data_IF_570820207867
#
_entry.id   IF_570820207867
#
_cell.length_a   1.000
_cell.length_b   1.000
_cell.length_c   1.000
_cell.angle_alpha   90.00
_cell.angle_beta   90.00
_cell.angle_gamma   90.00
#
_symmetry.space_group_name_H-M   'P 1'
#
loop_
_entity.id
_entity.type
_entity.pdbx_description
1 polymer ?
#
# COMPACT_ATOMS: atom_id res chain seq x y z
N UNK A 1 3.56 -13.66 -14.91
CA UNK A 1 3.23 -12.14 -15.15
C UNK A 1 4.13 -11.34 -13.95
N UNK A 2 5.50 -11.51 -14.31
CA UNK A 2 6.99 -11.32 -13.90
C UNK A 2 6.97 -9.71 -14.32
N UNK A 3 6.65 -8.38 -14.44
CA UNK A 3 6.88 -7.23 -15.37
C UNK A 3 6.12 -6.35 -14.68
N UNK A 4 4.22 -6.73 -14.24
CA UNK A 4 3.39 -5.64 -14.23
C UNK A 4 4.59 -4.03 -13.86
N UNK A 5 5.21 -4.15 -12.53
CA UNK A 5 5.05 -3.11 -11.65
C UNK A 5 6.44 -2.74 -12.90
N UNK A 6 7.37 -3.43 -13.09
CA UNK A 6 8.39 -2.68 -14.08
C UNK A 6 7.39 -1.97 -15.60
N UNK A 7 6.34 -2.69 -16.11
CA UNK A 7 5.78 -1.78 -17.08
C UNK A 7 5.20 -0.56 -16.42
N UNK A 8 4.93 -1.02 -15.50
CA UNK A 8 3.61 0.64 -14.54
C UNK A 8 4.63 1.60 -15.03
N UNK A 9 6.09 1.34 -13.51
CA UNK A 9 7.01 2.15 -13.59
C UNK A 9 7.67 2.83 -14.56
N UNK A 10 7.99 1.85 -15.99
CA UNK A 10 8.54 2.64 -17.17
C UNK A 10 7.53 3.29 -18.01
N UNK A 11 6.34 2.95 -18.29
CA UNK A 11 4.79 3.67 -18.82
C UNK A 11 4.98 5.40 -17.77
N UNK A 12 5.36 4.82 -16.38
CA UNK A 12 5.09 6.52 -15.79
C UNK A 12 6.09 7.39 -15.70
N UNK A 13 6.91 6.74 -16.55
CA UNK A 13 8.01 7.88 -16.68
C UNK A 13 8.23 8.42 -17.94
N UNK A 14 6.91 7.89 -19.01
CA UNK A 14 6.63 8.74 -20.30
C UNK A 14 6.35 9.61 -19.99
N UNK A 15 6.02 10.89 -21.05
CA UNK A 15 5.73 12.09 -21.17
C UNK A 15 4.09 11.34 -21.90
N UNK A 16 3.31 12.23 -21.53
CA UNK A 16 2.05 11.64 -21.95
C UNK A 16 2.09 11.52 -23.80
N UNK A 17 2.60 12.18 -24.60
CA UNK A 17 2.77 12.13 -25.96
C UNK A 17 3.28 10.60 -26.39
N UNK A 18 4.50 10.33 -25.54
CA UNK A 18 5.17 9.12 -25.61
C UNK A 18 4.19 8.24 -25.62
N UNK A 19 3.42 7.89 -24.51
CA UNK A 19 2.56 6.94 -24.22
C UNK A 19 1.32 6.91 -25.09
N UNK A 20 0.76 8.17 -25.78
CA UNK A 20 -0.20 8.40 -26.85
C UNK A 20 0.27 7.70 -27.78
N UNK A 21 1.35 7.91 -28.29
CA UNK A 21 2.57 6.91 -29.43
C UNK A 21 2.75 5.89 -29.19
N UNK A 22 3.29 5.52 -28.88
CA UNK A 22 3.35 3.69 -27.68
C UNK A 22 2.19 3.11 -28.23
N UNK A 23 0.97 3.76 -27.21
CA UNK A 23 -0.58 3.15 -27.44
C UNK A 23 -1.06 3.29 -29.24
N UNK A 24 -0.99 4.12 -29.96
CA UNK A 24 -0.86 4.17 -31.13
C UNK A 24 -0.31 3.23 -32.29
N UNK A 25 0.85 2.59 -31.59
CA UNK A 25 1.53 1.96 -32.93
C UNK A 25 1.09 0.53 -32.51
N UNK A 26 0.91 0.09 -30.53
CA UNK A 26 0.20 -0.91 -30.18
C UNK A 26 -1.13 -0.85 -31.05
N UNK A 27 -1.99 0.07 -31.29
CA UNK A 27 -3.12 -0.22 -31.60
C UNK A 27 -3.40 -0.53 -32.97
N UNK A 28 -2.21 0.19 -33.55
CA UNK A 28 -2.02 0.12 -35.52
C UNK A 28 -2.06 -1.93 -35.68
N UNK A 29 -0.39 -1.40 -35.37
CA UNK A 29 -0.11 -3.32 -34.88
C UNK A 29 -1.24 -4.30 -34.96
N UNK A 30 -2.31 -4.18 -33.67
CA UNK A 30 -3.21 -4.85 -33.58
C UNK A 30 -4.47 -5.02 -34.84
N UNK A 31 -4.33 -3.34 -35.37
CA UNK A 31 -5.38 -3.57 -36.58
C UNK A 31 -4.89 -4.16 -37.85
N UNK A 32 -3.79 -3.93 -38.45
CA UNK A 32 -3.05 -4.87 -39.09
C UNK A 32 -3.26 -6.42 -39.15
N UNK A 33 -2.87 -6.45 -38.01
CA UNK A 33 -3.35 -8.32 -37.24
C UNK A 33 -4.51 -8.86 -37.72
N UNK A 34 -5.37 -7.93 -37.28
CA UNK A 34 -7.01 -7.99 -37.45
C UNK A 34 -7.86 -8.45 -38.94
N UNK A 35 -7.14 -7.33 -39.88
CA UNK A 35 -6.77 -7.70 -41.32
C UNK A 35 -6.61 -8.44 -41.79
N UNK A 36 -5.44 -8.79 -41.74
CA UNK A 36 -4.73 -9.68 -42.22
C UNK A 36 -5.17 -11.26 -41.52
N UNK A 37 -5.63 -11.33 -40.51
CA UNK A 37 -6.96 -12.58 -39.82
C UNK A 37 -7.78 -13.11 -40.85
N UNK A 38 -8.30 -12.24 -41.59
CA UNK A 38 -9.40 -12.43 -42.63
C UNK A 38 -9.15 -13.01 -43.71
N UNK A 39 -7.86 -12.85 -44.30
CA UNK A 39 -7.40 -13.42 -45.62
C UNK A 39 -5.93 -14.19 -45.41
N UNK A 40 -5.96 -14.97 -44.75
CA UNK A 40 -4.72 -15.95 -44.11
C UNK A 40 -4.65 -16.80 -45.11
N UNK A 41 -3.89 -17.50 -45.89
CA UNK A 41 -3.27 -18.58 -47.07
C UNK A 41 -2.27 -19.16 -46.42
N UNK A 42 -1.81 -19.15 -45.43
CA UNK A 42 -0.72 -19.25 -44.35
C UNK A 42 -0.58 -19.82 -42.88
N UNK A 43 0.01 -20.49 -42.36
CA UNK A 43 -0.47 -20.86 -40.73
C UNK A 43 -0.57 -19.64 -39.94
N UNK A 44 -1.10 -19.65 -39.04
CA UNK A 44 -1.19 -18.28 -38.44
C UNK A 44 -0.14 -18.20 -37.49
N UNK A 45 0.79 -18.98 -37.09
CA UNK A 45 2.09 -19.15 -36.50
C UNK A 45 3.19 -17.89 -37.69
N UNK A 46 3.34 -18.31 -38.80
CA UNK A 46 4.40 -17.48 -39.53
C UNK A 46 3.88 -16.01 -39.62
N UNK A 47 2.70 -15.62 -39.42
CA UNK A 47 2.33 -14.15 -39.74
C UNK A 47 2.04 -13.79 -38.43
N UNK A 48 2.26 -14.39 -37.31
CA UNK A 48 2.57 -13.76 -35.84
C UNK A 48 4.09 -13.03 -35.62
N UNK A 49 4.80 -13.50 -36.40
CA UNK A 49 6.37 -13.59 -36.03
C UNK A 49 6.81 -12.12 -36.06
N UNK A 50 6.46 -11.46 -36.86
CA UNK A 50 7.14 -10.00 -37.28
C UNK A 50 6.20 -9.02 -36.13
N UNK A 51 5.14 -9.12 -36.10
CA UNK A 51 4.09 -8.08 -34.67
C UNK A 51 4.59 -8.59 -33.69
N UNK A 52 4.66 -9.99 -33.49
CA UNK A 52 5.20 -10.18 -31.58
C UNK A 52 6.73 -9.75 -31.68
N UNK A 53 7.67 -10.07 -32.95
CA UNK A 53 9.01 -9.59 -32.78
C UNK A 53 9.31 -7.75 -32.53
N UNK A 54 7.90 -7.08 -33.58
CA UNK A 54 8.40 -5.82 -32.68
C UNK A 54 7.46 -5.36 -31.82
N UNK A 55 6.58 -6.28 -31.23
CA UNK A 55 5.99 -5.94 -29.98
C UNK A 55 7.36 -6.41 -28.88
N UNK A 56 7.60 -7.14 -29.15
CA UNK A 56 9.20 -7.64 -28.19
C UNK A 56 10.37 -6.61 -28.08
N UNK A 57 10.74 -5.68 -29.19
CA UNK A 57 11.42 -4.75 -29.50
C UNK A 57 11.36 -3.73 -28.88
N UNK A 58 9.87 -3.38 -29.31
CA UNK A 58 9.07 -1.82 -28.14
C UNK A 58 9.19 -2.04 -26.78
N UNK A 59 8.82 -3.25 -26.38
CA UNK A 59 9.00 -3.87 -25.11
C UNK A 59 10.43 -3.63 -24.08
N UNK A 60 11.48 -3.94 -25.02
CA UNK A 60 12.63 -4.25 -24.67
C UNK A 60 13.45 -2.83 -24.90
N UNK A 61 12.83 -1.90 -25.86
CA UNK A 61 13.11 -0.57 -25.86
C UNK A 61 12.42 0.43 -24.55
N UNK A 62 11.43 0.19 -24.14
CA UNK A 62 10.45 0.50 -22.82
C UNK A 62 11.58 0.39 -21.48
N UNK A 63 11.85 -1.26 -21.52
CA UNK A 63 12.44 -1.40 -20.77
C UNK A 63 14.19 -1.41 -20.20
N UNK A 64 14.71 -0.97 -21.85
CA UNK A 64 15.75 -0.38 -21.70
C UNK A 64 15.90 1.24 -21.39
N UNK A 65 15.16 1.82 -21.30
CA UNK A 65 15.31 3.05 -21.09
C UNK A 65 15.74 3.84 -19.82
N UNK A 66 16.67 4.32 -19.39
CA UNK A 66 17.12 4.73 -18.42
C UNK A 66 16.52 4.89 -17.04
N UNK A 67 16.70 4.18 -16.27
CA UNK A 67 15.79 4.62 -14.89
C UNK A 67 15.82 6.45 -14.60
N UNK A 68 14.78 7.06 -15.43
CA UNK A 68 14.68 8.46 -14.84
C UNK A 68 13.90 8.28 -13.96
N UNK A 69 14.17 9.06 -13.29
CA UNK A 69 13.18 9.45 -11.90
C UNK A 69 11.78 9.74 -12.22
N UNK A 70 10.81 8.86 -11.58
CA UNK A 70 9.36 8.91 -11.25
C UNK A 70 9.11 10.87 -10.86
N UNK A 71 8.50 11.28 -12.11
CA UNK A 71 7.97 12.98 -11.42
C UNK A 71 7.88 13.02 -10.24
N UNK A 72 7.43 12.20 -9.36
CA UNK A 72 7.20 12.28 -7.75
C UNK A 72 8.31 12.21 -7.19
N UNK A 73 9.37 11.30 -7.46
CA UNK A 73 10.80 11.38 -6.53
C UNK A 73 11.33 12.26 -5.85
N UNK A 74 12.22 12.87 -5.01
CA UNK A 74 12.48 13.60 -4.91
C UNK A 74 13.76 14.24 -5.55
N UNK A 75 14.01 15.55 -5.90
CA UNK A 75 15.10 16.04 -6.85
C UNK A 75 15.92 16.95 -5.93
N UNK A 76 16.77 17.65 -6.67
CA UNK A 76 17.88 18.32 -6.05
C UNK A 76 17.36 20.00 -5.83
N UNK A 77 16.33 20.46 -6.51
CA UNK A 77 15.07 21.56 -6.11
C UNK A 77 13.66 21.27 -5.47
N UNK A 78 13.84 20.37 -5.45
CA UNK A 78 12.65 20.14 -4.31
C UNK A 78 12.73 20.63 -2.85
N UNK A 79 11.59 21.36 -2.65
CA UNK A 79 11.88 22.40 -1.10
C UNK A 79 11.13 21.37 0.44
N UNK A 80 10.11 20.25 -0.71
CA UNK A 80 9.42 19.73 0.39
C UNK A 80 9.28 18.27 0.16
N UNK A 81 9.58 17.28 0.37
CA UNK A 81 9.32 15.62 0.65
C UNK A 81 8.76 15.06 1.62
N UNK A 82 7.38 15.05 0.99
CA UNK A 82 6.24 14.33 1.98
C UNK A 82 6.38 12.58 1.88
N UNK A 83 6.72 12.13 3.32
CA UNK A 83 6.64 10.60 3.32
C UNK A 83 5.28 10.14 4.20
N UNK A 84 4.88 9.63 3.47
CA UNK A 84 3.31 8.95 3.90
C UNK A 84 3.11 7.63 3.66
N UNK A 85 2.36 6.86 4.30
CA UNK A 85 2.21 5.91 4.51
C UNK A 85 0.77 5.76 3.28
N UNK A 86 1.11 4.04 2.27
CA UNK A 86 -0.38 3.74 1.28
C UNK A 86 -0.80 4.61 0.12
N UNK A 87 -0.88 3.87 -0.67
CA UNK A 87 -1.15 4.49 -2.38
C UNK A 87 -2.39 5.40 -2.33
N UNK A 88 -3.40 5.00 -1.63
CA UNK A 88 -4.53 5.97 -1.32
C UNK A 88 -4.14 6.97 -0.78
N UNK A 89 -3.54 7.23 0.02
CA UNK A 89 -3.33 8.95 0.61
C UNK A 89 -2.02 9.52 -0.56
N UNK A 90 -1.19 8.64 -1.30
CA UNK A 90 -0.23 9.43 -2.17
C UNK A 90 -1.42 9.38 -2.92
N UNK A 91 -2.14 8.99 -3.65
CA UNK A 91 -2.61 8.86 -4.65
C UNK A 91 -3.52 10.46 -4.28
N UNK A 92 -4.34 10.53 -2.92
CA UNK A 92 -5.07 12.16 -2.79
C UNK A 92 -4.08 13.15 -2.89
N UNK A 93 -2.62 12.61 -2.18
CA UNK A 93 -1.82 13.86 -2.15
C UNK A 93 -1.38 14.29 -3.51
N UNK A 94 -1.11 13.64 -4.53
CA UNK A 94 -0.84 13.74 -5.82
C UNK A 94 -1.83 14.78 -6.59
N UNK A 95 -3.17 14.48 -6.23
CA UNK A 95 -3.66 15.71 -6.72
C UNK A 95 -3.73 16.82 -6.07
N UNK A 96 -3.73 16.85 -4.83
CA UNK A 96 -4.16 17.95 -3.88
C UNK A 96 -2.35 19.22 -4.63
N UNK A 97 -1.73 18.35 -4.82
CA UNK A 97 -0.43 19.01 -5.28
C UNK A 97 -0.73 19.72 -6.60
N UNK A 98 -0.96 18.94 -7.35
CA UNK A 98 -1.08 19.54 -8.86
C UNK A 98 -2.39 20.21 -8.75
N UNK A 99 -3.45 20.24 -8.18
CA UNK A 99 -4.25 21.47 -7.87
C UNK A 99 -3.50 22.71 -7.28
N UNK A 100 -2.62 22.78 -6.46
CA UNK A 100 -1.71 23.82 -6.46
C UNK A 100 -0.44 24.45 -6.99
N UNK A 101 -0.20 23.88 -7.81
CA UNK A 101 0.63 23.69 -8.98
C UNK A 101 2.49 23.97 -8.44
N UNK A 102 2.49 23.18 -7.60
CA UNK A 102 3.64 22.68 -6.52
C UNK A 102 4.09 21.17 -6.80
N UNK A 103 4.08 20.42 -7.97
CA UNK A 103 4.22 19.51 -8.24
C UNK A 103 5.94 19.59 -8.85
N UNK A 104 6.82 20.52 -9.08
CA UNK A 104 7.52 20.75 -9.33
C UNK A 104 8.85 20.68 -7.57
N UNK A 105 8.40 21.15 -6.67
CA UNK A 105 8.97 22.02 -5.66
C UNK A 105 8.60 20.94 -4.64
N UNK A 106 7.25 19.87 -4.38
CA UNK A 106 6.80 18.89 -3.45
C UNK A 106 6.96 17.70 -4.57
N UNK A 107 7.68 16.33 -3.60
CA UNK A 107 7.95 15.12 -3.78
C UNK A 107 7.59 14.56 -3.08
N UNK A 108 6.95 12.97 -3.13
CA UNK A 108 6.76 11.79 -2.47
C UNK A 108 7.63 10.86 -2.43
N UNK A 109 7.60 10.45 -1.07
CA UNK A 109 8.13 8.84 -0.57
C UNK A 109 6.64 8.28 -0.10
N UNK A 110 6.61 7.24 -0.89
CA UNK A 110 5.23 6.15 -0.17
C UNK A 110 5.54 4.94 0.33
N UNK A 111 5.42 5.50 1.37
CA UNK A 111 5.45 3.65 1.88
C UNK A 111 4.00 2.39 2.14
N UNK A 112 4.87 1.68 1.03
CA UNK A 112 3.37 0.99 0.24
C UNK A 112 3.00 -0.37 1.37
N UNK A 113 3.72 -0.69 2.37
CA UNK A 113 3.52 -1.86 3.13
C UNK A 113 2.62 -1.58 4.32
N UNK A 114 1.71 -2.57 4.75
CA UNK A 114 1.09 -2.55 6.24
C UNK A 114 2.27 -3.05 7.04
N UNK A 115 2.47 -2.01 7.91
CA UNK A 115 3.56 -2.63 8.72
C UNK A 115 2.95 -2.63 10.39
N UNK A 116 1.27 -2.54 10.32
CA UNK A 116 0.25 -3.25 11.33
C UNK A 116 0.94 -4.86 11.26
N UNK A 117 0.73 -5.42 10.15
CA UNK A 117 0.85 -6.70 10.31
C UNK A 117 2.26 -7.44 9.24
N UNK A 118 2.60 -8.32 9.64
CA UNK A 118 3.75 -9.75 9.09
C UNK A 118 4.94 -8.96 10.12
N UNK A 119 5.98 -9.89 9.82
CA UNK A 119 7.30 -9.70 10.49
C UNK A 119 8.10 -8.46 10.24
N UNK A 120 8.24 -7.82 11.18
CA UNK A 120 9.34 -5.97 10.62
C UNK A 120 10.76 -7.16 11.67
N UNK A 121 11.33 -7.88 11.89
CA UNK A 121 12.78 -8.92 12.42
C UNK A 121 13.72 -8.44 11.23
N UNK A 122 14.61 -7.15 10.61
CA UNK A 122 15.74 -6.99 10.68
C UNK A 122 14.80 -6.46 9.22
N UNK A 123 14.09 -5.84 9.04
CA UNK A 123 13.41 -5.65 7.57
C UNK A 123 14.39 -4.50 6.92
N UNK A 124 15.32 -3.68 7.16
CA UNK A 124 16.23 -2.89 7.19
C UNK A 124 17.34 -4.04 6.45
N UNK A 125 17.37 -5.44 6.28
CA UNK A 125 17.83 -6.67 5.46
C UNK A 125 17.58 -7.01 4.73
N UNK A 126 18.36 -7.68 3.57
CA UNK A 126 17.97 -8.32 2.41
C UNK A 126 17.19 -9.81 3.12
N UNK A 127 17.22 -10.44 4.61
CA UNK A 127 16.80 -11.23 5.25
C UNK A 127 15.93 -11.09 5.89
N UNK A 128 15.92 -9.99 6.43
CA UNK A 128 14.49 -9.71 6.74
C UNK A 128 13.32 -9.38 6.17
N UNK A 129 13.70 -8.55 4.99
CA UNK A 129 12.50 -8.65 3.68
C UNK A 129 12.30 -9.73 3.37
N UNK A 130 13.24 -10.95 3.24
CA UNK A 130 12.73 -11.85 2.29
C UNK A 130 11.76 -13.04 3.78
N UNK A 131 12.60 -12.70 4.53
CA UNK A 131 11.51 -13.42 5.91
C UNK A 131 9.85 -12.69 5.82
N UNK A 132 9.65 -11.14 5.58
CA UNK A 132 8.64 -10.62 5.61
C UNK A 132 7.68 -11.23 4.19
N UNK A 133 8.21 -11.27 2.76
CA UNK A 133 7.73 -11.59 1.95
C UNK A 133 7.15 -13.19 2.19
N UNK A 134 8.25 -14.13 2.70
CA UNK A 134 7.92 -15.39 2.47
C UNK A 134 6.71 -15.54 3.49
N UNK A 135 6.31 -14.91 4.44
CA UNK A 135 5.67 -15.02 5.57
C UNK A 135 4.23 -14.25 4.70
N UNK A 136 4.32 -13.47 4.10
CA UNK A 136 3.22 -12.80 2.86
C UNK A 136 2.53 -13.42 1.90
N UNK A 137 3.46 -14.58 1.33
CA UNK A 137 3.22 -15.35 0.54
C UNK A 137 2.71 -16.74 1.11
N UNK A 138 3.02 -17.42 2.63
CA UNK A 138 2.30 -18.24 2.89
C UNK A 138 1.01 -17.99 3.70
N UNK A 139 0.89 -16.80 4.26
CA UNK A 139 -0.26 -16.82 4.84
C UNK A 139 -1.42 -15.29 4.21
N UNK A 140 -0.94 -14.79 3.45
CA UNK A 140 -2.19 -13.54 2.77
C UNK A 140 -1.94 -13.98 0.91
N UNK A 141 -2.85 -14.57 0.73
CA UNK A 141 -3.24 -15.26 -0.65
C UNK A 141 -3.26 -14.42 -1.70
N UNK A 142 -3.55 -12.78 -1.67
CA UNK A 142 -4.07 -11.85 -2.54
C UNK A 142 -2.44 -11.03 -2.43
N UNK A 143 -1.30 -11.39 -2.18
CA UNK A 143 -0.09 -10.99 -2.04
C UNK A 143 0.99 -12.16 -3.03
N UNK A 144 0.25 -12.04 -4.67
CA UNK A 144 1.59 -12.58 -5.26
C UNK A 144 2.43 -11.79 -5.60
N UNK A 145 3.08 -10.88 -4.34
CA UNK A 145 4.16 -10.32 -4.71
C UNK A 145 5.13 -10.87 -4.74
N UNK A 146 6.15 -10.94 -6.00
CA UNK A 146 7.17 -11.92 -6.08
C UNK A 146 8.52 -11.21 -5.50
N UNK A 147 9.15 -11.76 -4.65
CA UNK A 147 9.89 -12.00 -3.64
C UNK A 147 11.12 -10.84 -4.04
N UNK A 148 11.58 -10.80 -5.52
CA UNK A 148 11.64 -10.01 -5.91
C UNK A 148 11.80 -8.27 -6.15
N UNK A 149 10.24 -7.80 -6.43
CA UNK A 149 9.58 -6.83 -6.18
C UNK A 149 9.70 -6.04 -4.89
N UNK A 150 9.31 -6.93 -4.03
CA UNK A 150 9.10 -6.55 -2.54
C UNK A 150 10.74 -5.73 -2.44
N UNK A 151 12.35 -6.65 -2.98
CA UNK A 151 13.20 -5.87 -3.04
C UNK A 151 13.93 -4.86 -3.88
N UNK A 152 13.30 -4.44 -4.78
CA UNK A 152 13.26 -3.15 -5.68
C UNK A 152 12.26 -2.20 -4.99
N UNK A 153 11.08 -2.52 -4.60
CA UNK A 153 10.58 -1.35 -3.97
C UNK A 153 11.49 -1.17 -2.55
N UNK A 154 12.44 -1.94 -1.89
CA UNK A 154 12.72 -1.22 -0.53
C UNK A 154 13.90 -0.40 -0.99
N UNK A 155 14.81 -0.94 -1.83
CA UNK A 155 15.84 -0.55 -2.60
C UNK A 155 15.41 0.72 -3.25
N UNK A 156 14.25 1.43 -4.28
CA UNK A 156 13.58 2.39 -4.52
C UNK A 156 13.16 3.43 -3.26
N UNK A 157 12.72 2.76 -2.05
CA UNK A 157 12.66 3.62 -1.03
C UNK A 157 14.02 3.84 -0.36
N UNK A 158 15.12 3.33 -0.27
CA UNK A 158 16.41 3.68 -0.22
C UNK A 158 16.89 5.19 -0.95
N UNK A 159 16.98 4.56 -2.21
CA UNK A 159 17.31 5.14 -3.10
C UNK A 159 16.65 6.87 -3.12
N UNK A 160 15.33 7.26 -3.10
CA UNK A 160 14.64 7.97 -2.70
C UNK A 160 15.10 8.81 -1.65
N UNK A 161 15.33 8.35 -0.50
CA UNK A 161 15.70 8.70 0.71
C UNK A 161 17.05 9.48 1.01
N UNK A 162 18.27 8.74 -0.19
CA UNK A 162 19.58 9.35 -0.14
C UNK A 162 18.77 10.84 -1.21
N UNK A 163 18.43 10.89 -1.96
CA UNK A 163 18.52 11.81 -2.89
C UNK A 163 17.10 12.85 -2.46
N UNK A 164 16.94 12.69 -0.97
CA UNK A 164 16.49 14.56 -0.43
C UNK A 164 17.32 15.56 -0.65
N UNK A 165 17.13 16.32 -1.26
CA UNK A 165 18.12 17.62 -1.21
C UNK A 165 18.26 17.76 0.63
N UNK A 166 19.60 18.61 0.78
CA UNK A 166 19.86 18.80 2.27
C UNK A 166 19.15 20.12 2.77
N UNK A 167 18.40 20.84 1.78
CA UNK A 167 18.00 22.45 1.96
C UNK A 167 16.41 22.02 1.99
N UNK A 168 15.61 20.56 1.53
CA UNK A 168 14.34 20.08 1.47
C UNK A 168 13.63 19.87 3.20
N UNK A 169 12.87 20.43 3.12
CA UNK A 169 11.90 20.10 4.41
C UNK A 169 11.49 18.62 4.14
N UNK A 170 11.18 17.80 5.63
CA UNK A 170 10.91 16.26 5.34
C UNK A 170 9.74 16.88 6.41
N UNK A 171 8.52 16.36 5.02
CA UNK A 171 6.82 16.29 5.57
C UNK A 171 7.00 14.43 5.94
N UNK A 172 6.59 14.31 7.40
CA UNK A 172 6.35 13.10 7.97
C UNK A 172 4.90 12.91 7.90
N UNK A 173 3.97 12.38 7.27
CA UNK A 173 2.66 12.19 7.68
C UNK A 173 2.02 11.02 8.55
N UNK A 174 1.20 10.88 9.36
CA UNK A 174 0.79 10.06 10.32
C UNK A 174 -0.84 9.99 10.57
N UNK A 175 -1.45 9.01 11.07
CA UNK A 175 -2.45 8.53 12.21
C UNK A 175 -2.32 7.63 13.31
N UNK A 176 -3.32 7.87 13.70
CA UNK A 176 -3.26 7.36 15.09
C UNK A 176 -4.26 5.64 14.70
N UNK A 177 -3.30 4.98 13.89
CA UNK A 177 -3.23 3.37 13.60
C UNK A 177 -1.93 3.05 13.43
N UNK A 178 -2.02 1.68 13.73
CA UNK A 178 -0.46 0.99 14.37
C UNK A 178 0.34 0.81 12.78
N UNK A 179 -0.11 0.52 11.34
CA UNK A 179 0.49 0.56 10.22
C UNK A 179 1.42 2.34 10.15
N UNK A 180 0.84 3.22 10.36
CA UNK A 180 1.50 4.97 10.04
C UNK A 180 2.29 4.84 11.30
N UNK A 181 1.38 4.64 12.25
CA UNK A 181 2.83 4.94 13.80
C UNK A 181 4.22 3.83 13.20
N UNK A 182 3.92 2.53 12.81
CA UNK A 182 5.44 1.93 12.52
C UNK A 182 5.98 2.46 11.39
N UNK A 183 5.28 3.17 10.42
CA UNK A 183 5.78 3.57 9.29
C UNK A 183 6.29 5.13 9.14
N UNK A 184 5.76 5.85 10.18
CA UNK A 184 6.60 6.80 11.04
C UNK A 184 7.97 6.72 11.62
N UNK A 185 8.07 6.00 12.53
CA UNK A 185 8.91 5.04 13.10
C UNK A 185 10.19 4.40 12.00
N UNK A 186 9.75 3.77 11.16
CA UNK A 186 10.63 3.51 10.23
C UNK A 186 11.19 4.74 9.18
N UNK A 187 10.59 5.45 8.50
CA UNK A 187 11.17 6.78 8.03
C UNK A 187 11.63 7.67 8.45
N UNK A 188 11.74 7.53 9.96
CA UNK A 188 12.83 8.62 11.10
C UNK A 188 13.68 7.32 10.91
N UNK A 189 13.93 6.50 11.77
CA UNK A 189 14.78 5.63 11.50
C UNK A 189 15.92 5.85 9.97
N UNK A 190 15.05 5.40 9.11
CA UNK A 190 16.08 5.40 7.93
C UNK A 190 16.73 6.97 7.63
N UNK A 191 15.90 7.53 7.64
CA UNK A 191 16.55 8.73 7.57
C UNK A 191 18.02 9.52 8.38
N UNK A 192 18.39 8.56 9.64
CA UNK A 192 19.21 8.86 10.17
C UNK A 192 19.33 9.93 10.89
N UNK A 193 21.01 10.50 10.14
CA UNK A 193 21.59 11.64 10.97
C UNK A 193 21.12 12.55 10.13
N UNK A 194 20.28 12.96 8.65
CA UNK A 194 20.17 13.86 8.29
C UNK A 194 19.58 15.21 8.96
N UNK A 195 20.35 16.12 8.70
CA UNK A 195 20.08 17.60 9.02
C UNK A 195 18.92 18.44 8.62
N UNK A 196 17.78 17.96 7.62
CA UNK A 196 17.01 18.04 6.98
C UNK A 196 15.95 18.48 8.33
N UNK A 197 15.30 19.65 8.12
CA UNK A 197 13.95 19.75 9.16
C UNK A 197 12.96 18.83 8.94
N UNK A 198 12.33 18.18 10.28
CA UNK A 198 11.28 17.24 9.96
C UNK A 198 10.19 17.87 10.78
N UNK A 199 9.13 17.73 9.68
CA UNK A 199 7.68 18.14 10.38
C UNK A 199 6.64 17.19 10.71
N UNK A 200 5.87 16.81 11.57
CA UNK A 200 5.28 15.41 11.66
C UNK A 200 3.79 16.18 11.70
N UNK A 201 2.76 15.34 11.02
CA UNK A 201 1.17 16.37 10.79
C UNK A 201 0.58 14.66 11.08
N UNK A 202 -0.18 14.89 11.67
CA UNK A 202 -1.52 14.02 11.34
C UNK A 202 -2.74 13.94 10.86
N UNK A 203 -2.52 13.77 9.95
CA UNK A 203 -3.86 14.24 8.75
C UNK A 203 -5.44 13.71 8.93
N UNK A 204 -5.70 12.82 10.01
CA UNK A 204 -6.77 13.06 10.19
C UNK A 204 -7.20 14.00 11.62
N UNK A 205 -6.60 13.67 12.42
CA UNK A 205 -6.82 14.80 13.33
C UNK A 205 -6.75 16.31 12.79
N UNK A 206 -6.06 16.59 11.86
CA UNK A 206 -6.08 17.99 11.25
C UNK A 206 -7.46 17.86 10.56
N UNK A 207 -7.62 17.07 9.87
CA UNK A 207 -9.39 16.94 9.03
C UNK A 207 -10.69 16.53 10.06
N UNK A 208 -10.40 16.02 10.93
CA UNK A 208 -11.18 15.99 12.22
C UNK A 208 -11.29 17.71 12.78
N UNK A 209 -10.38 17.89 13.76
CA UNK A 209 -10.56 19.27 13.80
C UNK A 209 -11.30 20.55 13.14
N UNK A 210 -10.74 20.15 12.07
CA UNK A 210 -11.69 21.49 10.90
C UNK A 210 -12.68 21.11 10.84
N UNK A 211 -12.90 19.84 10.45
CA UNK A 211 -14.77 19.19 9.95
C UNK A 211 -15.31 18.66 10.39
N UNK A 212 -15.51 18.03 11.33
CA UNK A 212 -15.95 17.75 12.66
C UNK A 212 -16.88 19.20 13.28
N UNK A 213 -18.18 18.65 13.43
CA UNK A 213 -19.28 19.18 13.94
C UNK A 213 -20.43 18.54 14.93
N UNK A 214 -20.42 19.18 15.87
CA UNK A 214 -21.83 18.18 17.04
C UNK A 214 -22.40 17.09 16.39
N UNK A 215 -23.32 17.38 15.01
CA UNK A 215 -24.43 16.76 13.77
C UNK A 215 -23.58 15.81 12.88
N UNK A 216 -22.59 16.31 12.80
CA UNK A 216 -21.42 15.24 11.71
C UNK A 216 -19.95 15.21 12.25
N UNK A 217 -19.94 14.06 12.84
CA UNK A 217 -18.63 13.47 13.39
C UNK A 217 -18.28 12.07 12.13
N UNK A 218 -16.73 12.46 11.95
CA UNK A 218 -15.99 11.47 11.14
C UNK A 218 -14.62 11.39 11.72
N UNK A 219 -14.57 9.78 11.96
CA UNK A 219 -13.29 9.20 12.18
C UNK A 219 -12.54 8.62 11.39
N UNK A 220 -10.78 8.94 10.95
CA UNK A 220 -10.73 8.77 9.91
C UNK A 220 -9.67 7.61 10.97
N UNK A 221 -9.90 6.44 10.04
CA UNK A 221 -9.09 4.94 10.78
C UNK A 221 -7.62 4.79 10.28
N UNK A 222 -7.31 5.72 8.88
CA UNK A 222 -6.16 5.97 8.07
C UNK A 222 -6.37 7.01 7.30
N UNK A 223 -5.01 7.35 7.21
CA UNK A 223 -4.95 8.64 6.43
C UNK A 223 -5.18 8.45 4.63
N UNK A 224 -5.60 7.48 4.20
CA UNK A 224 -6.19 6.60 3.01
C UNK A 224 -7.58 7.26 2.63
N UNK A 225 -8.59 7.49 3.71
CA UNK A 225 -9.59 7.62 3.95
C UNK A 225 -9.79 9.21 3.37
N UNK A 226 -8.71 10.01 3.65
CA UNK A 226 -9.32 11.17 3.59
C UNK A 226 -9.01 11.65 2.28
N UNK A 227 -10.13 12.52 1.83
CA UNK A 227 -10.84 12.85 0.44
C UNK A 227 -9.82 14.21 0.42
N UNK A 228 -9.32 14.25 -1.28
CA UNK A 228 -8.45 15.43 -1.71
C UNK A 228 -9.02 16.91 -1.18
N UNK A 229 -10.09 17.16 -0.89
CA UNK A 229 -10.73 18.35 -1.04
C UNK A 229 -10.32 18.68 0.70
N UNK A 230 -10.42 17.50 1.60
CA UNK A 230 -10.15 17.99 2.94
C UNK A 230 -8.74 17.90 3.34
N UNK A 231 -7.62 17.02 2.64
CA UNK A 231 -6.36 16.70 2.51
C UNK A 231 -6.25 18.43 2.32
N UNK A 232 -6.46 19.14 1.55
CA UNK A 232 -6.12 20.36 1.10
C UNK A 232 -6.06 21.32 1.97
N UNK A 233 -7.33 21.59 2.58
CA UNK A 233 -6.95 22.23 4.17
C UNK A 233 -5.74 21.99 4.87
N UNK A 234 -5.92 20.78 5.32
CA UNK A 234 -4.08 19.84 6.04
C UNK A 234 -2.85 20.70 5.06
N UNK A 235 -2.94 20.32 4.01
CA UNK A 235 -1.59 20.62 3.44
C UNK A 235 -1.49 21.91 3.34
N UNK A 236 -2.29 23.49 3.82
CA UNK A 236 -1.66 24.67 3.86
C UNK A 236 -1.55 24.32 5.33
N UNK A 237 -1.54 23.66 6.55
CA UNK A 237 -1.15 23.43 8.20
C UNK A 237 0.04 23.01 8.08
N UNK A 238 0.85 22.70 6.99
CA UNK A 238 2.51 22.40 7.40
C UNK A 238 3.07 22.89 8.05
N UNK A 239 2.86 24.48 8.14
CA UNK A 239 4.05 24.89 9.33
C UNK A 239 3.78 24.90 10.55
N UNK A 240 2.37 24.51 10.76
CA UNK A 240 1.94 24.17 12.02
C UNK A 240 2.29 22.54 12.69
N UNK A 241 2.77 22.15 11.52
CA UNK A 241 3.26 20.64 12.28
C UNK A 241 4.14 20.60 13.26
N UNK A 242 4.43 19.36 13.80
CA UNK A 242 5.25 19.40 15.04
C UNK A 242 6.27 18.78 14.75
N UNK A 243 7.41 20.02 14.60
CA UNK A 243 9.17 20.08 14.63
C UNK A 243 9.59 18.59 14.75
N UNK A 244 10.24 18.24 14.61
CA UNK A 244 11.01 17.22 15.05
C UNK A 244 12.30 17.35 16.11
N UNK A 245 12.34 17.17 17.05
CA UNK A 245 13.86 17.55 17.92
C UNK A 245 15.10 16.42 17.74
N UNK A 246 16.34 16.43 18.21
CA UNK A 246 16.47 15.56 18.56
C UNK A 246 16.55 14.65 19.36
N UNK A 247 15.78 14.72 20.33
CA UNK A 247 14.99 13.61 21.09
C UNK A 247 13.98 13.01 20.52
N UNK A 248 13.11 13.83 19.91
CA UNK A 248 12.52 13.24 19.39
C UNK A 248 12.68 12.19 18.23
N UNK A 249 13.72 12.58 17.40
CA UNK A 249 14.29 11.77 16.64
C UNK A 249 14.71 10.53 16.95
N UNK A 250 15.57 10.78 18.12
CA UNK A 250 16.34 9.42 18.42
C UNK A 250 15.29 8.50 19.45
N UNK A 251 14.11 9.23 19.71
CA UNK A 251 12.91 8.31 20.81
C UNK A 251 12.11 7.67 19.29
N UNK A 252 11.80 8.25 18.30
CA UNK A 252 11.49 7.37 17.51
C UNK A 252 11.99 6.35 16.60
N UNK A 253 13.12 6.80 16.42
CA UNK A 253 14.38 5.64 15.61
C UNK A 253 14.58 4.30 16.88
N UNK A 254 14.61 5.11 18.26
CA UNK A 254 14.66 3.50 19.13
C UNK A 254 13.37 3.12 19.11
N UNK A 255 12.32 3.30 18.89
CA UNK A 255 10.70 3.04 18.79
C UNK A 255 10.93 2.21 17.81
N UNK A 256 11.32 2.24 16.81
CA UNK A 256 11.31 1.33 15.61
C UNK A 256 12.31 0.02 15.62
N UNK A 257 13.55 0.33 16.43
CA UNK A 257 14.50 -0.37 16.44
C UNK A 257 13.45 -1.72 17.99
N UNK A 258 12.68 -1.06 18.67
CA UNK A 258 12.12 -1.47 19.39
C UNK A 258 11.33 -2.67 18.98
N UNK A 259 10.14 -2.56 17.91
CA UNK A 259 9.17 -3.20 17.30
C UNK A 259 9.78 -4.05 16.29
N UNK A 260 10.66 -3.73 15.24
CA UNK A 260 11.25 -4.82 14.67
C UNK A 260 12.05 -5.80 15.18
N UNK A 261 12.70 -5.89 16.36
CA UNK A 261 13.18 -6.51 16.95
C UNK A 261 12.31 -7.61 17.48
N UNK A 262 10.94 -7.09 17.66
CA UNK A 262 9.79 -8.51 18.20
C UNK A 262 9.50 -9.14 17.12
N UNK A 263 9.41 -10.39 17.60
CA UNK A 263 9.06 -11.77 16.98
C UNK A 263 7.18 -11.87 16.75
N UNK A 264 6.36 -11.04 16.73
CA UNK A 264 4.94 -11.07 16.40
C UNK A 264 4.42 -10.56 15.14
N UNK A 265 3.41 -10.98 14.71
CA UNK A 265 3.02 -10.41 13.49
C UNK A 265 1.90 -9.57 13.26
N UNK A 266 1.82 -9.00 14.86
CA UNK A 266 0.34 -8.50 14.92
C UNK A 266 0.26 -7.08 15.06
N UNK A 267 0.04 -5.83 15.10
CA UNK A 267 0.49 -5.05 16.28
C UNK A 267 -1.10 -3.80 16.35
N UNK A 268 -0.89 -3.28 17.35
CA UNK A 268 -2.40 -2.25 17.82
C UNK A 268 -2.03 -1.21 17.61
N UNK A 269 -2.63 0.32 17.36
CA UNK A 269 -2.16 1.55 18.31
C UNK A 269 -3.45 1.60 19.56
N UNK A 270 -2.72 1.61 20.58
CA UNK A 270 -3.73 1.89 21.70
C UNK A 270 -3.13 2.78 22.81
N UNK A 271 -4.01 3.89 23.30
CA UNK A 271 -3.28 4.65 24.57
C UNK A 271 -1.84 5.40 23.84
N UNK A 272 -1.59 5.97 22.73
CA UNK A 272 -0.68 6.81 22.85
C UNK A 272 0.41 5.52 22.27
N UNK A 273 0.40 4.07 22.24
CA UNK A 273 1.52 3.15 22.42
C UNK A 273 0.93 2.35 20.84
N UNK A 274 2.49 1.53 20.41
CA UNK A 274 2.44 0.52 19.17
C UNK A 274 2.59 -0.63 20.09
N UNK A 275 1.70 -1.49 20.16
CA UNK A 275 1.35 -2.55 21.01
C UNK A 275 1.53 -4.13 19.91
N UNK A 276 2.67 -4.90 20.12
CA UNK A 276 2.50 -6.51 19.52
C UNK A 276 1.09 -6.68 20.64
N UNK A 277 0.03 -7.59 19.73
CA UNK A 277 -0.64 -8.54 20.25
C UNK A 277 -0.61 -10.00 19.42
N UNK A 278 -1.12 -11.04 20.29
CA UNK A 278 -1.07 -12.50 19.59
C UNK A 278 -1.81 -12.41 18.19
N UNK A 279 -1.56 -12.92 17.24
CA UNK A 279 -1.51 -12.95 15.55
C UNK A 279 -3.19 -13.11 16.01
N UNK A 280 -3.66 -14.37 16.70
CA UNK A 280 -5.29 -14.34 16.85
C UNK A 280 -5.81 -13.60 17.88
N UNK A 281 -5.53 -12.10 18.05
CA UNK A 281 -6.26 -11.20 19.02
C UNK A 281 -7.75 -10.96 17.92
N UNK A 282 -7.68 -11.07 16.91
CA UNK A 282 -9.00 -10.46 16.07
C UNK A 282 -10.14 -11.87 16.23
N UNK A 283 -9.63 -13.25 16.85
CA UNK A 283 -10.33 -14.24 16.66
C UNK A 283 -11.86 -14.25 16.92
N UNK A 284 -11.95 -13.82 18.40
CA UNK A 284 -13.21 -13.54 19.18
C UNK A 284 -14.33 -12.55 18.38
N UNK A 285 -13.33 -11.47 17.89
CA UNK A 285 -14.24 -9.90 17.12
C UNK A 285 -14.66 -11.03 15.94
N UNK A 286 -13.69 -11.64 15.44
CA UNK A 286 -14.52 -11.85 14.38
C UNK A 286 -15.74 -13.40 13.88
N UNK A 287 -15.38 -13.89 15.51
CA UNK A 287 -16.35 -15.02 15.87
C UNK A 287 -17.94 -13.81 16.17
N UNK A 288 -17.92 -12.98 17.07
CA UNK A 288 -18.87 -12.21 17.05
C UNK A 288 -19.31 -11.25 16.28
N UNK A 289 -18.82 -11.02 15.32
CA UNK A 289 -19.54 -10.07 14.32
C UNK A 289 -20.10 -11.20 13.19
N UNK A 290 -19.47 -12.96 12.97
CA UNK A 290 -20.23 -13.51 12.33
C UNK A 290 -21.71 -13.83 13.39
N UNK A 291 -21.79 -14.08 14.06
CA UNK A 291 -22.77 -14.15 15.01
C UNK A 291 -23.88 -13.44 14.91
N UNK A 292 -23.42 -12.16 14.35
CA UNK A 292 -24.52 -10.98 14.97
C UNK A 292 -24.89 -10.82 13.07
N UNK A 293 -24.41 -11.31 12.32
CA UNK A 293 -25.00 -11.46 10.72
C UNK A 293 -25.87 -12.78 10.60
N UNK A 294 -27.03 -11.80 9.70
CA UNK A 294 -28.06 -13.30 9.29
C UNK A 294 -27.83 -13.50 7.86
N UNK A 295 -27.72 -15.02 7.74
CA UNK A 295 -27.11 -15.64 6.90
C UNK A 295 -28.50 -15.50 5.71
N UNK A 296 -28.54 -15.64 4.27
CA UNK A 296 -28.94 -15.69 3.43
C UNK A 296 -30.21 -16.60 3.77
N UNK A 297 -31.27 -16.58 3.51
CA UNK A 297 -32.42 -17.66 3.01
C UNK A 297 -32.15 -19.18 2.67
N UNK A 298 -32.34 -20.37 3.15
CA UNK A 298 -32.04 -21.20 2.23
C UNK A 298 -30.53 -21.43 1.91
N UNK A 299 -29.36 -21.11 2.96
CA UNK A 299 -28.09 -21.58 2.64
C UNK A 299 -27.54 -21.93 3.80
N UNK A 300 -28.66 -22.74 4.54
CA UNK A 300 -27.89 -23.79 5.95
C UNK A 300 -27.28 -22.73 6.79
N UNK A 301 -27.18 -21.62 7.23
CA UNK A 301 -26.35 -21.16 7.80
C UNK A 301 -25.28 -20.19 7.10
N UNK A 302 -24.32 -20.69 6.34
CA UNK A 302 -23.83 -20.83 5.70
C UNK A 302 -23.83 -19.08 5.06
N UNK A 303 -22.77 -18.00 5.39
CA UNK A 303 -22.81 -16.55 4.86
C UNK A 303 -21.26 -16.51 3.93
N UNK A 304 -21.30 -15.59 2.75
CA UNK A 304 -20.22 -15.09 2.36
C UNK A 304 -18.47 -14.96 3.19
N UNK A 305 -17.83 -15.19 3.27
CA UNK A 305 -16.26 -14.84 3.97
C UNK A 305 -16.31 -13.48 3.53
N UNK A 306 -16.55 -12.99 2.58
CA UNK A 306 -16.84 -11.21 1.89
C UNK A 306 -17.13 -10.64 2.75
N UNK A 307 -18.28 -10.99 3.21
CA UNK A 307 -19.41 -10.56 3.91
C UNK A 307 -18.76 -10.11 5.35
N UNK A 308 -18.43 -11.30 6.14
CA UNK A 308 -17.81 -11.26 7.39
C UNK A 308 -16.69 -10.40 7.27
N UNK A 309 -16.04 -10.51 6.40
CA UNK A 309 -14.37 -9.29 6.55
C UNK A 309 -14.75 -7.99 6.25
N UNK A 310 -15.88 -7.49 5.39
CA UNK A 310 -16.87 -6.61 5.25
C UNK A 310 -17.06 -5.83 6.27
N UNK A 311 -17.88 -6.70 7.25
CA UNK A 311 -17.97 -6.46 8.46
C UNK A 311 -17.73 -6.09 9.08
N UNK A 312 -16.41 -7.17 9.55
CA UNK A 312 -15.19 -6.83 10.50
C UNK A 312 -14.63 -5.37 9.99
N UNK A 313 -14.05 -4.85 8.89
CA UNK A 313 -13.37 -3.95 8.22
C UNK A 313 -13.75 -2.41 8.71
N UNK A 314 -15.64 -2.62 8.43
CA UNK A 314 -16.16 -1.65 8.72
C UNK A 314 -16.24 -0.76 10.11
N UNK A 315 -16.10 -2.04 10.96
CA UNK A 315 -16.22 -1.67 12.74
C UNK A 315 -15.42 -2.02 13.37
N UNK A 316 -14.34 -2.36 12.46
CA UNK A 316 -12.38 -2.46 13.39
C UNK A 316 -12.25 -0.90 13.66
N UNK A 317 -12.02 -0.25 15.55
CA UNK A 317 -10.95 0.67 15.63
C UNK A 317 -9.64 0.83 14.61
N UNK A 318 -9.17 -0.74 14.33
CA UNK A 318 -8.06 -0.48 13.67
C UNK A 318 -7.93 -0.48 12.47
N UNK A 319 -6.78 0.05 11.84
CA UNK A 319 -6.84 -0.24 10.36
C UNK A 319 -5.64 -1.44 9.94
N UNK A 320 -6.40 -3.00 10.16
CA UNK A 320 -5.76 -4.10 9.47
C UNK A 320 -5.68 -4.21 8.45
N UNK A 321 -6.96 -4.43 7.47
CA UNK A 321 -6.95 -5.01 6.12
C UNK A 321 -7.63 -6.13 6.29
N UNK A 322 -8.59 -6.03 5.30
CA UNK A 322 -9.31 -7.47 4.42
C UNK A 322 -8.60 -8.68 4.61
N UNK A 323 -7.10 -8.54 3.97
CA UNK A 323 -6.70 -9.76 4.10
C UNK A 323 -6.04 -10.37 5.06
N UNK A 324 -5.87 -9.42 6.05
CA UNK A 324 -5.13 -10.05 7.08
C UNK A 324 -6.81 -11.46 8.31
N UNK A 325 -7.53 -10.09 7.91
CA UNK A 325 -8.96 -11.23 8.20
C UNK A 325 -9.24 -11.87 7.84
N UNK A 326 -9.27 -12.12 6.70
CA UNK A 326 -9.09 -13.32 5.91
C UNK A 326 -8.28 -14.47 6.24
N UNK A 327 -7.42 -13.98 6.35
CA UNK A 327 -6.17 -15.20 6.62
C UNK A 327 -6.88 -15.41 7.91
N UNK A 328 -7.12 -14.88 8.86
CA UNK A 328 -7.96 -15.30 10.40
C UNK A 328 -8.81 -16.04 10.19
N UNK A 329 -10.02 -15.76 9.40
CA UNK A 329 -10.81 -16.51 8.92
C UNK A 329 -10.74 -18.11 8.17
N UNK A 330 -9.38 -18.26 7.40
CA UNK A 330 -8.74 -19.41 6.97
C UNK A 330 -8.48 -20.54 8.24
N UNK A 331 -7.67 -19.38 9.10
CA UNK A 331 -7.17 -20.35 10.43
C UNK A 331 -8.49 -20.76 11.22
N UNK A 332 -9.59 -19.87 11.50
CA UNK A 332 -10.78 -21.02 12.47
C UNK A 332 -11.24 -22.14 11.32
N UNK A 333 -11.00 -21.80 10.23
CA UNK A 333 -11.48 -23.10 9.42
C UNK A 333 -10.49 -24.62 9.26
N UNK A 334 -9.43 -24.14 9.89
CA UNK A 334 -8.60 -25.28 9.57
C UNK A 334 -8.75 -25.56 10.96
N UNK A 335 -8.63 -24.84 11.53
CA UNK A 335 -8.57 -25.08 13.30
C UNK A 335 -10.39 -26.12 13.51
N UNK A 336 -11.09 -25.96 12.68
CA UNK A 336 -12.30 -26.80 12.72
C UNK A 336 -13.51 -25.84 13.58
N UNK A 337 -12.98 -24.37 13.63
CA UNK A 337 -13.90 -23.21 14.38
C UNK A 337 -14.92 -23.56 13.50
N UNK A 338 -14.73 -23.19 12.33
CA UNK A 338 -15.52 -22.49 11.45
C UNK A 338 -16.03 -23.65 10.19
N UNK A 339 -16.56 -23.86 9.51
CA UNK A 339 -17.11 -25.01 8.66
C UNK A 339 -17.36 -23.89 6.74
N UNK A 340 -16.80 -24.41 6.08
CA UNK A 340 -16.04 -23.93 5.12
C UNK A 340 -17.54 -24.61 3.66
N UNK A 341 -17.76 -23.85 2.91
CA UNK A 341 -18.45 -23.97 2.24
C UNK A 341 -18.14 -23.62 0.83
N UNK A 342 -17.59 -24.25 -0.22
CA UNK A 342 -16.86 -23.24 -1.17
C UNK A 342 -14.91 -23.93 -1.14
N UNK A 343 -14.12 -23.01 -1.93
CA UNK A 343 -12.81 -23.29 -2.45
C UNK A 343 -11.64 -22.12 -1.40
N UNK A 344 -11.69 -21.97 -0.48
CA UNK A 344 -10.74 -20.76 0.10
C UNK A 344 -9.36 -20.02 -0.52
N UNK A 345 -9.80 -19.88 -2.16
CA UNK A 345 -8.80 -18.92 -2.88
C UNK A 345 -8.86 -17.45 -2.65
N UNK A 346 -10.08 -17.15 -2.60
CA UNK A 346 -10.20 -15.54 -1.91
C UNK A 346 -11.73 -15.62 -1.36
N UNK A 347 -11.81 -14.80 -0.84
CA UNK A 347 -13.32 -14.31 0.46
C UNK A 347 -14.46 -14.72 -0.49
N UNK A 348 -14.59 -14.20 -1.62
CA UNK A 348 -15.54 -14.11 -2.83
C UNK A 348 -16.09 -15.39 -3.57
N UNK A 349 -15.10 -16.22 -3.15
CA UNK A 349 -15.58 -17.93 -3.58
C UNK A 349 -15.86 -19.33 -2.70
N UNK A 350 -15.57 -18.59 -1.17
CA UNK A 350 -16.38 -19.21 -0.55
C UNK A 350 -17.11 -18.73 0.84
N UNK A 351 -18.15 -19.90 1.34
CA UNK A 351 -19.15 -19.09 2.50
C UNK A 351 -18.82 -19.85 3.77
N UNK A 352 -18.85 -19.82 4.94
CA UNK A 352 -18.36 -20.28 6.20
C UNK A 352 -19.86 -20.13 6.93
N UNK A 353 -19.64 -20.88 7.90
CA UNK A 353 -20.82 -21.21 9.08
C UNK A 353 -20.13 -20.98 10.74
N UNK A 354 -20.70 -21.13 11.79
CA UNK A 354 -19.79 -21.63 13.07
C UNK A 354 -20.33 -22.92 12.83
N UNK A 355 -19.14 -23.87 13.43
CA UNK A 355 -19.45 -25.37 13.42
C UNK A 355 -20.59 -25.59 14.74
N UNK A 356 -21.57 -26.42 14.44
CA UNK A 356 -22.46 -26.88 14.85
C UNK A 356 -22.20 -27.63 15.69
N UNK A 357 -21.94 -27.60 17.42
CA UNK A 357 -21.59 -28.42 18.19
C UNK A 357 -22.23 -29.81 18.48
#
# INVERSE_FOLDING_TARGET
MKDMLAIKKAVSTLRDEEVKSYLTQILAGIGELKEQYGQLERPLEEHMAEPVAELIEQYSSLMSLPAQRAFWDPAPDSTHVHILCGDSFGGSMKQVLKEFGWTDTHKLIILRENYAIGPLDQLDTPVGRKLRSDWFRQHIHEYFTVSDECEREYTELLDNLEQISEQAQIVIWTGSNASEQAGQRLAVHLLGNRQNEIIVLDAGAICEKLFNQPHAFINYCHSGEIPSDKLREALLRIDGGSRLTATDIARLSQGWLTISGQSGVLRIWREDALLEVPADYYDSYLLEKLDSLEPPPGNDGFLKSARLVGEAIGYCEQYIGDAYFEHRVRELIYSGVLEIKGVPTAMRFYSIRRKKG
#
